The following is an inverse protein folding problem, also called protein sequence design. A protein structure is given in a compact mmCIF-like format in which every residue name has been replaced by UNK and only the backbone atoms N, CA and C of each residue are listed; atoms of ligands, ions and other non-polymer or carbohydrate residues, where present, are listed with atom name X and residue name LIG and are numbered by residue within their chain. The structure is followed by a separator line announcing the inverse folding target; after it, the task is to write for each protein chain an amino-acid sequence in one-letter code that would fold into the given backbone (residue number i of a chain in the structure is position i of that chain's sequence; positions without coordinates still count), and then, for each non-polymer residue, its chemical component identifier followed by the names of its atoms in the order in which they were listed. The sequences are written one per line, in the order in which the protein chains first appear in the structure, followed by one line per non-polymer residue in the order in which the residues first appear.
data_IF_002779618060
#
_entry.id   IF_002779618060
#
_cell.length_a   1.000
_cell.length_b   1.000
_cell.length_c   1.000
_cell.angle_alpha   90.00
_cell.angle_beta   90.00
_cell.angle_gamma   90.00
#
_symmetry.space_group_name_H-M   'P 1'
#
loop_
_entity.id
_entity.type
_entity.pdbx_description
1 polymer ?
#
# COMPACT_ATOMS: atom_id res chain seq x y z
N UNK A 1 -24.60 6.44 -16.68
CA UNK A 1 -23.76 7.14 -16.22
C UNK A 1 -24.22 7.80 -15.16
N UNK A 2 -24.58 6.54 -13.98
CA UNK A 2 -24.90 7.39 -12.70
C UNK A 2 -22.91 7.21 -11.73
N UNK A 3 -22.58 7.25 -12.62
CA UNK A 3 -20.96 7.86 -11.38
C UNK A 3 -20.55 8.95 -12.18
N UNK A 4 -20.71 9.50 -13.02
CA UNK A 4 -20.66 10.95 -14.04
C UNK A 4 -20.32 11.82 -12.68
N UNK A 5 -19.57 12.49 -12.20
CA UNK A 5 -19.80 13.46 -11.10
C UNK A 5 -19.06 12.97 -10.08
N UNK A 6 -18.99 11.63 -9.49
CA UNK A 6 -18.20 11.11 -8.46
C UNK A 6 -16.74 11.25 -8.87
N UNK A 7 -16.05 11.94 -8.13
CA UNK A 7 -14.30 11.77 -7.77
C UNK A 7 -14.26 10.10 -8.17
N UNK A 8 -13.11 9.90 -8.66
CA UNK A 8 -12.07 8.84 -8.33
C UNK A 8 -11.12 8.79 -6.81
N UNK A 9 -11.23 7.50 -6.13
CA UNK A 9 -10.40 7.89 -5.13
C UNK A 9 -8.97 7.96 -5.58
N UNK A 10 -8.32 8.65 -5.24
CA UNK A 10 -7.17 8.83 -5.12
C UNK A 10 -6.08 8.06 -4.55
N UNK A 11 -4.50 8.12 -4.91
CA UNK A 11 -3.80 6.97 -4.34
C UNK A 11 -3.70 7.45 -2.83
N UNK A 12 -3.60 8.85 -2.15
CA UNK A 12 -3.32 9.06 -1.32
C UNK A 12 -4.67 9.19 -0.59
N UNK A 13 -6.16 8.74 -0.98
CA UNK A 13 -6.90 8.99 -0.29
C UNK A 13 -7.14 7.21 0.28
N UNK A 14 -6.86 6.31 -0.56
CA UNK A 14 -7.10 4.81 -0.42
C UNK A 14 -6.14 4.60 0.41
N UNK A 15 -4.05 5.11 0.40
CA UNK A 15 -3.68 4.83 1.50
C UNK A 15 -4.17 5.14 2.31
N UNK A 16 -4.53 6.41 3.23
CA UNK A 16 -5.29 6.85 4.08
C UNK A 16 -6.23 5.97 4.80
N UNK A 17 -6.91 5.65 3.97
CA UNK A 17 -7.83 4.28 4.75
C UNK A 17 -7.76 3.06 4.96
N UNK A 18 -6.54 2.25 3.95
CA UNK A 18 -5.79 1.34 4.60
C UNK A 18 -4.62 1.49 5.66
N UNK A 19 -4.28 2.43 5.65
CA UNK A 19 -3.56 2.54 7.35
C UNK A 19 -4.70 2.73 8.19
N UNK A 20 -5.92 3.50 8.33
CA UNK A 20 -6.72 3.76 9.02
C UNK A 20 -7.63 2.14 9.67
N UNK A 21 -7.52 1.81 8.43
CA UNK A 21 -8.21 0.50 8.98
C UNK A 21 -6.95 -0.60 9.85
N UNK A 22 -5.77 -0.55 9.09
CA UNK A 22 -5.09 -1.67 10.34
C UNK A 22 -4.29 -0.88 11.08
N UNK A 23 -4.52 0.37 11.50
CA UNK A 23 -4.13 0.70 13.22
C UNK A 23 -5.86 0.51 13.98
N UNK A 24 -7.21 0.53 13.34
CA UNK A 24 -8.07 -0.29 13.85
C UNK A 24 -7.81 -1.32 14.37
N UNK A 25 -7.27 -2.48 13.71
CA UNK A 25 -7.44 -3.57 14.33
C UNK A 25 -5.95 -3.75 14.95
N UNK A 26 -5.32 -3.00 15.25
CA UNK A 26 -3.91 -2.88 16.12
C UNK A 26 -2.88 -3.04 16.05
N UNK A 27 -2.75 -3.04 14.30
CA UNK A 27 -1.56 -3.30 13.54
C UNK A 27 -0.40 -1.99 13.79
N UNK A 28 1.20 -2.15 13.92
CA UNK A 28 1.99 -0.98 13.90
C UNK A 28 2.37 -0.77 12.34
N UNK A 29 2.03 0.50 11.62
CA UNK A 29 2.27 0.53 10.51
C UNK A 29 3.12 1.54 10.33
N UNK A 30 3.96 1.24 8.96
CA UNK A 30 4.33 2.41 8.72
C UNK A 30 3.81 2.52 6.84
N UNK A 31 4.29 4.07 6.70
CA UNK A 31 3.86 4.04 5.50
C UNK A 31 5.02 5.15 4.58
N UNK A 32 5.92 4.58 3.86
CA UNK A 32 7.05 5.67 3.07
C UNK A 32 6.76 6.42 2.71
N UNK A 33 6.65 7.98 2.13
CA UNK A 33 6.05 8.88 1.69
C UNK A 33 6.80 9.82 0.83
N UNK A 34 6.95 10.22 -0.30
CA UNK A 34 8.23 11.07 -1.07
C UNK A 34 7.97 12.18 -1.06
N UNK A 35 9.22 12.85 -0.24
CA UNK A 35 9.33 14.12 0.02
C UNK A 35 9.64 15.01 -1.52
N UNK A 36 9.14 16.71 -1.98
CA UNK A 36 9.76 16.77 -2.10
C UNK A 36 11.12 17.92 -2.39
N UNK A 37 11.54 17.63 -3.43
CA UNK A 37 13.15 18.57 -3.70
C UNK A 37 12.95 19.36 -4.59
N UNK A 38 14.59 20.09 -4.72
CA UNK A 38 14.57 20.56 -5.88
C UNK A 38 14.54 19.74 -7.14
N UNK A 39 14.55 18.69 -7.00
CA UNK A 39 14.87 18.02 -8.53
C UNK A 39 13.31 16.90 -8.91
N UNK A 40 11.96 17.21 -7.94
CA UNK A 40 11.19 16.63 -7.90
C UNK A 40 10.74 16.02 -6.52
N UNK A 41 9.69 14.58 -6.78
CA UNK A 41 9.44 13.94 -5.42
C UNK A 41 10.55 12.84 -5.43
N UNK A 42 10.91 12.19 -4.02
CA UNK A 42 11.98 11.94 -4.16
C UNK A 42 11.68 11.05 -2.74
N UNK A 43 12.12 9.82 -2.59
CA UNK A 43 12.00 8.92 -1.45
C UNK A 43 13.65 8.73 -0.91
N UNK A 44 13.83 9.42 -0.26
CA UNK A 44 16.21 9.26 0.32
C UNK A 44 15.79 7.58 0.54
N UNK A 45 16.81 6.82 -0.12
CA UNK A 45 16.86 5.58 -0.05
C UNK A 45 18.23 5.44 -0.28
N UNK A 46 18.31 4.28 0.26
CA UNK A 46 19.97 3.56 0.33
C UNK A 46 19.58 2.17 -0.31
N UNK A 47 20.24 1.92 -1.45
CA UNK A 47 19.65 0.55 -1.58
C UNK A 47 18.72 -0.07 -3.10
N UNK A 48 18.18 -0.78 -3.02
CA UNK A 48 17.41 -1.03 -4.25
C UNK A 48 15.79 0.06 -3.70
N UNK A 49 15.63 0.09 -5.18
CA UNK A 49 14.47 1.36 -5.14
C UNK A 49 12.94 0.14 -5.18
N UNK A 50 11.90 0.76 -4.54
CA UNK A 50 10.67 0.15 -5.36
C UNK A 50 10.20 -0.49 -4.06
N UNK A 51 10.91 -0.07 -2.61
CA UNK A 51 10.14 -0.57 -1.51
C UNK A 51 8.59 -0.67 -0.83
N UNK A 52 7.75 -1.35 -1.14
CA UNK A 52 6.06 -1.74 -0.78
C UNK A 52 6.20 -0.20 -0.12
N UNK A 53 4.85 0.05 -0.68
CA UNK A 53 4.18 1.49 0.00
C UNK A 53 4.21 1.69 1.72
N UNK A 54 3.48 0.43 2.25
CA UNK A 54 3.53 0.45 3.83
C UNK A 54 4.15 -0.92 3.98
N UNK A 55 4.56 -0.98 5.32
CA UNK A 55 4.77 -2.19 6.58
C UNK A 55 3.66 -1.73 7.34
N UNK A 56 3.29 -3.16 7.53
CA UNK A 56 2.68 -3.40 8.71
C UNK A 56 2.95 -4.70 9.67
N UNK A 57 2.92 -4.41 11.47
CA UNK A 57 2.94 -5.83 11.74
C UNK A 57 2.55 -6.41 13.09
N UNK A 58 2.52 -7.29 13.41
CA UNK A 58 1.38 -7.47 14.32
C UNK A 58 1.30 -9.00 15.08
N UNK A 59 2.21 -9.28 15.95
CA UNK A 59 2.10 -10.77 16.78
C UNK A 59 2.99 -11.47 15.91
N UNK A 60 4.23 -10.72 15.23
CA UNK A 60 4.92 -11.60 14.76
C UNK A 60 4.74 -11.87 13.33
N UNK A 61 3.51 -11.16 12.81
CA UNK A 61 2.69 -11.48 11.34
C UNK A 61 3.56 -9.87 10.75
N UNK A 62 4.25 -9.70 9.66
CA UNK A 62 4.66 -8.82 8.72
C UNK A 62 3.88 -8.79 7.36
N UNK A 63 3.35 -7.73 7.67
CA UNK A 63 2.41 -7.64 5.69
C UNK A 63 3.33 -6.52 5.07
N UNK A 64 3.88 -6.61 3.80
CA UNK A 64 3.73 -5.18 2.93
C UNK A 64 3.05 -5.06 2.10
N UNK A 65 2.38 -4.08 1.80
CA UNK A 65 1.58 -3.87 0.31
C UNK A 65 1.96 -2.33 -0.54
N UNK A 66 1.67 -2.56 -1.71
CA UNK A 66 1.98 -1.87 -2.75
C UNK A 66 0.49 -1.53 -2.93
N UNK A 67 0.72 -0.28 -3.14
CA UNK A 67 -0.94 0.25 -3.05
C UNK A 67 -1.05 1.23 -4.63
N UNK A 68 -2.09 0.93 -4.88
CA UNK A 68 -2.01 1.68 -6.76
C UNK A 68 -3.94 1.93 -6.87
N UNK A 69 -3.94 2.76 -7.81
CA UNK A 69 -5.84 3.21 -8.14
C UNK A 69 -5.50 3.06 -9.62
N UNK A 70 -6.72 2.89 -9.99
CA UNK A 70 -7.40 2.71 -11.56
C UNK A 70 -6.35 1.70 -12.31
N UNK A 71 -6.15 2.06 -13.08
CA UNK A 71 -5.12 1.02 -14.36
C UNK A 71 -3.77 1.14 -13.67
N UNK A 72 -3.62 1.92 -12.60
CA UNK A 72 -1.74 1.50 -12.51
C UNK A 72 -1.55 0.40 -11.98
N UNK A 73 0.08 0.55 -12.57
CA UNK A 73 0.58 -1.63 -12.27
C UNK A 73 1.80 -1.05 -11.81
N UNK A 74 2.53 -1.82 -10.98
CA UNK A 74 3.76 -1.72 -9.90
C UNK A 74 4.88 -1.86 -11.35
N UNK A 75 5.76 -1.12 -10.64
CA UNK A 75 7.23 -0.81 -11.18
C UNK A 75 7.81 -2.21 -11.33
N UNK A 76 8.87 -2.39 -12.44
CA UNK A 76 9.49 -3.87 -12.08
C UNK A 76 10.30 -4.06 -11.09
N UNK A 77 10.64 -2.92 -10.10
CA UNK A 77 11.57 -2.77 -8.77
C UNK A 77 10.72 -2.77 -7.70
N UNK A 78 9.19 -2.34 -7.89
CA UNK A 78 7.96 -2.87 -6.95
C UNK A 78 7.61 -4.44 -7.21
N UNK A 79 7.48 -4.86 -8.16
CA UNK A 79 7.31 -6.36 -8.30
C UNK A 79 8.31 -7.14 -7.56
N UNK A 80 9.43 -6.89 -7.66
CA UNK A 80 10.65 -7.99 -7.30
C UNK A 80 10.47 -7.73 -5.75
N UNK A 81 10.49 -6.57 -5.12
CA UNK A 81 10.17 -6.74 -3.75
C UNK A 81 8.97 -7.63 -3.02
N UNK A 82 7.86 -6.94 -3.81
CA UNK A 82 6.88 -8.07 -3.50
C UNK A 82 6.78 -9.36 -3.44
N UNK A 83 7.80 -10.02 -4.73
CA UNK A 83 7.90 -11.35 -4.77
C UNK A 83 8.79 -11.73 -4.26
N UNK A 84 10.35 -11.15 -3.71
CA UNK A 84 11.08 -11.68 -2.62
C UNK A 84 10.72 -11.76 -0.71
N UNK A 85 9.64 -10.80 -1.28
CA UNK A 85 8.59 -10.66 0.43
C UNK A 85 7.90 -11.91 0.85
N UNK A 86 7.51 -12.55 -0.32
CA UNK A 86 6.67 -13.76 -0.05
C UNK A 86 5.24 -13.90 0.54
N UNK A 87 4.39 -14.35 0.83
CA UNK A 87 3.30 -14.67 0.98
C UNK A 87 2.50 -13.59 1.76
N UNK A 88 3.64 -12.69 2.44
CA UNK A 88 2.55 -11.55 3.11
C UNK A 88 2.30 -10.17 2.71
N UNK A 89 3.11 -10.55 0.95
CA UNK A 89 2.85 -9.19 0.43
C UNK A 89 1.72 -8.93 -0.36
N UNK A 90 1.30 -8.05 -0.83
CA UNK A 90 0.33 -7.39 -1.52
C UNK A 90 0.58 -6.71 -2.31
N UNK A 91 0.09 -6.49 -3.41
CA UNK A 91 -0.42 -5.44 -4.57
C UNK A 91 -1.77 -5.11 -3.98
N UNK A 92 -2.86 -3.95 -3.87
CA UNK A 92 -4.13 -3.99 -3.38
C UNK A 92 -4.62 -3.20 -4.36
N UNK A 93 -5.49 -2.47 -4.26
CA UNK A 93 -6.55 -1.88 -5.34
C UNK A 93 -7.62 -1.66 -4.45
N UNK A 94 -8.63 -0.63 -4.94
CA UNK A 94 -9.46 -0.35 -4.02
C UNK A 94 -10.59 -1.54 -3.85
N UNK A 95 -10.36 -2.15 -5.04
CA UNK A 95 -11.35 -3.08 -5.52
C UNK A 95 -11.18 -4.21 -4.44
N UNK A 96 -9.86 -4.42 -4.10
CA UNK A 96 -9.64 -5.40 -3.26
C UNK A 96 -9.72 -5.53 -1.85
N UNK A 97 -11.11 -4.46 -1.42
CA UNK A 97 -10.82 -4.00 0.16
C UNK A 97 -11.48 -5.28 1.04
N UNK A 98 -12.08 -6.12 0.46
CA UNK A 98 -12.75 -7.49 1.44
C UNK A 98 -11.37 -8.29 1.83
N UNK A 99 -10.37 -8.22 0.46
CA UNK A 99 -9.13 -8.91 0.96
C UNK A 99 -8.52 -8.31 2.13
N UNK A 100 -8.34 -6.91 2.01
CA UNK A 100 -7.89 -5.99 2.80
C UNK A 100 -8.24 -5.80 3.99
N UNK A 101 -9.83 -5.79 4.29
CA UNK A 101 -9.89 -6.40 5.54
C UNK A 101 -10.08 -7.66 6.14
N UNK A 102 -9.85 -8.51 5.35
CA UNK A 102 -9.70 -9.36 5.82
C UNK A 102 -8.35 -10.16 6.10
N UNK A 103 -7.05 -9.63 5.72
CA UNK A 103 -5.93 -9.46 6.23
C UNK A 103 -5.91 -8.60 7.65
N UNK A 104 -6.53 -7.28 7.56
CA UNK A 104 -6.04 -6.59 8.63
C UNK A 104 -6.79 -7.51 10.23
N UNK A 105 -7.98 -7.66 9.73
CA UNK A 105 -8.81 -8.32 10.37
C UNK A 105 -8.35 -9.14 11.65
N UNK A 106 -7.05 -10.52 10.50
CA UNK A 106 -7.08 -11.56 10.96
C UNK A 106 -7.59 -12.61 10.72
N UNK A 107 -8.87 -12.75 9.34
CA UNK A 107 -9.68 -13.84 9.00
C UNK A 107 -8.34 -14.17 8.10
N UNK A 108 -7.34 -13.56 7.28
CA UNK A 108 -6.76 -14.03 6.27
C UNK A 108 -5.29 -14.20 6.63
#
# INVERSE_FOLDING_TARGET
MGKRGLPRETEAEFTGKVIRLAILYGWQVCHFRPARTARGWRTAIQGHAGFPDIVAVRYGRKVAAELKVGTNKPTEDQSLWLNHWGKDAYLWYPSDWAQIEGVFSGRI
#
